data_IF_653003795320
#
_entry.id   IF_653003795320
#
_cell.length_a   1.000
_cell.length_b   1.000
_cell.length_c   1.000
_cell.angle_alpha   90.00
_cell.angle_beta   90.00
_cell.angle_gamma   90.00
#
_symmetry.space_group_name_H-M   'P 1'
#
loop_
_entity.id
_entity.type
_entity.pdbx_description
1 polymer ?
#
# COMPACT_ATOMS: atom_id res chain seq x y z
N UNK A 1 41.30 170.57 -49.01
CA UNK A 1 40.32 169.81 -49.95
C UNK A 1 40.61 170.04 -51.08
N UNK A 2 41.21 168.91 -52.10
CA UNK A 2 41.63 168.95 -53.67
C UNK A 2 40.48 169.71 -54.52
N UNK A 3 40.22 170.60 -54.85
CA UNK A 3 38.67 170.53 -55.53
C UNK A 3 38.94 169.94 -57.02
N UNK A 4 38.10 168.77 -57.70
CA UNK A 4 38.12 168.35 -58.53
C UNK A 4 38.09 169.35 -59.99
N UNK A 5 38.54 169.22 -60.83
CA UNK A 5 38.16 169.86 -62.51
C UNK A 5 36.76 169.65 -63.10
N UNK A 6 35.87 170.84 -63.68
CA UNK A 6 35.16 170.42 -64.00
C UNK A 6 34.61 169.54 -65.14
N UNK A 7 35.67 168.83 -65.43
CA UNK A 7 35.90 167.56 -66.10
C UNK A 7 35.37 166.64 -65.21
N UNK A 8 36.36 166.19 -64.18
CA UNK A 8 36.08 165.18 -63.23
C UNK A 8 35.36 165.08 -62.50
N UNK A 9 34.18 166.46 -61.90
CA UNK A 9 33.24 166.44 -61.15
C UNK A 9 31.94 165.52 -62.22
N UNK A 10 31.96 165.71 -63.47
CA UNK A 10 31.05 165.16 -64.70
C UNK A 10 30.97 164.18 -64.65
N UNK A 11 32.30 163.52 -64.67
CA UNK A 11 32.29 161.98 -64.43
C UNK A 11 32.22 161.42 -63.81
N UNK A 12 32.08 161.56 -62.50
CA UNK A 12 32.36 161.50 -60.71
C UNK A 12 30.65 161.49 -61.30
N UNK A 13 30.17 162.17 -61.02
CA UNK A 13 28.55 162.22 -61.18
C UNK A 13 28.11 161.00 -61.91
N UNK A 14 28.74 161.03 -63.28
CA UNK A 14 27.72 160.07 -64.86
C UNK A 14 28.11 158.57 -63.52
N UNK A 15 29.26 158.42 -63.15
CA UNK A 15 29.79 157.21 -62.41
C UNK A 15 28.81 157.01 -60.87
N UNK A 16 28.72 157.98 -60.31
CA UNK A 16 28.41 157.36 -59.24
C UNK A 16 26.47 157.46 -59.64
N UNK A 17 25.93 157.93 -60.45
CA UNK A 17 24.34 158.32 -60.40
C UNK A 17 23.78 157.07 -61.79
N UNK A 18 24.93 156.56 -61.78
CA UNK A 18 25.02 155.65 -63.61
C UNK A 18 24.37 156.61 -64.79
N UNK A 19 24.33 157.75 -64.73
CA UNK A 19 23.76 158.58 -66.09
C UNK A 19 24.58 159.64 -66.78
N UNK A 20 24.51 159.77 -68.10
CA UNK A 20 25.04 160.70 -68.72
C UNK A 20 24.32 162.00 -68.39
N UNK A 21 25.64 162.92 -68.09
CA UNK A 21 26.06 164.27 -67.43
C UNK A 21 25.92 165.43 -68.70
N UNK A 22 25.26 166.33 -69.18
CA UNK A 22 25.32 167.85 -69.59
C UNK A 22 26.12 168.27 -69.55
N UNK A 23 27.43 168.87 -70.21
CA UNK A 23 28.02 170.10 -69.97
C UNK A 23 28.20 171.29 -69.52
N UNK A 24 26.62 171.67 -70.13
CA UNK A 24 26.33 172.98 -68.98
C UNK A 24 25.51 172.70 -67.07
N UNK A 25 25.50 171.72 -66.83
CA UNK A 25 25.04 170.93 -65.49
C UNK A 25 25.48 172.22 -64.80
N UNK A 26 26.89 172.34 -64.46
CA UNK A 26 27.08 172.99 -63.59
C UNK A 26 27.10 174.48 -63.56
N UNK A 27 26.60 175.25 -64.69
CA UNK A 27 26.40 176.79 -64.84
C UNK A 27 24.85 176.97 -64.66
N UNK A 28 23.92 176.14 -64.39
CA UNK A 28 22.72 176.53 -64.57
C UNK A 28 21.97 176.03 -63.27
N UNK A 29 21.70 176.35 -61.70
CA UNK A 29 21.11 176.75 -60.76
C UNK A 29 20.36 175.18 -60.55
N UNK A 30 19.04 175.45 -61.35
CA UNK A 30 17.98 174.05 -61.23
C UNK A 30 18.54 172.76 -61.54
N UNK A 31 19.66 172.52 -62.74
CA UNK A 31 20.39 171.01 -62.88
C UNK A 31 21.56 171.14 -61.80
N UNK A 32 21.91 171.84 -60.97
CA UNK A 32 22.70 171.73 -59.95
C UNK A 32 22.04 171.20 -58.65
N UNK A 33 21.10 171.55 -58.35
CA UNK A 33 19.86 171.06 -57.36
C UNK A 33 19.72 169.81 -57.72
N UNK A 34 18.97 169.14 -59.14
CA UNK A 34 18.86 168.38 -59.08
C UNK A 34 19.82 167.28 -59.15
N UNK A 35 20.95 167.31 -59.62
CA UNK A 35 22.34 166.42 -59.59
C UNK A 35 22.67 166.49 -58.38
N UNK A 36 22.47 167.58 -57.18
CA UNK A 36 23.11 167.42 -56.36
C UNK A 36 21.67 166.68 -55.44
N UNK A 37 20.43 166.11 -55.89
CA UNK A 37 19.86 165.64 -55.38
C UNK A 37 20.03 164.25 -55.25
N UNK A 38 20.84 163.69 -56.73
CA UNK A 38 20.44 162.30 -56.88
C UNK A 38 21.98 161.78 -56.34
N UNK A 39 22.74 162.79 -55.96
CA UNK A 39 24.05 162.19 -55.26
C UNK A 39 23.99 162.18 -53.90
N UNK A 40 22.95 162.73 -53.32
CA UNK A 40 22.81 162.42 -51.72
C UNK A 40 21.79 160.94 -51.60
N UNK A 41 20.98 160.85 -52.56
CA UNK A 41 20.17 159.58 -52.90
C UNK A 41 20.98 158.50 -52.87
N UNK A 42 22.49 158.73 -53.37
CA UNK A 42 23.27 157.76 -53.75
C UNK A 42 23.90 157.66 -52.55
N UNK A 43 24.36 158.61 -51.45
CA UNK A 43 25.49 158.83 -50.50
C UNK A 43 24.25 157.60 -49.53
N UNK A 44 23.41 158.00 -48.89
CA UNK A 44 22.32 157.41 -48.11
C UNK A 44 21.34 156.04 -48.53
N UNK A 45 22.02 155.45 -49.50
CA UNK A 45 21.08 154.16 -50.31
C UNK A 45 19.68 155.10 -50.43
N UNK A 46 19.08 155.66 -50.68
CA UNK A 46 17.98 156.10 -50.70
C UNK A 46 17.07 155.75 -51.85
N UNK A 47 15.95 155.23 -51.88
CA UNK A 47 15.19 155.02 -53.41
C UNK A 47 15.31 156.19 -54.01
N UNK A 48 14.70 156.46 -55.08
CA UNK A 48 14.61 157.59 -55.70
C UNK A 48 13.27 158.22 -55.48
N UNK A 49 13.49 159.75 -54.78
CA UNK A 49 12.24 160.40 -54.15
C UNK A 49 12.33 161.71 -54.78
N UNK A 50 10.87 162.09 -54.53
CA UNK A 50 10.72 163.44 -55.29
C UNK A 50 11.71 164.81 -54.52
N UNK A 51 12.24 165.39 -55.23
CA UNK A 51 13.43 166.51 -54.76
C UNK A 51 12.29 167.64 -54.17
N UNK A 52 12.90 168.31 -52.82
CA UNK A 52 12.16 168.87 -52.05
C UNK A 52 13.23 169.36 -51.80
N UNK A 53 13.62 171.00 -51.53
CA UNK A 53 15.24 171.88 -51.12
C UNK A 53 14.88 171.94 -49.87
N UNK A 54 13.72 172.07 -48.82
CA UNK A 54 13.95 171.75 -47.36
C UNK A 54 14.61 170.63 -47.02
N UNK A 55 14.60 169.34 -47.69
CA UNK A 55 15.53 167.94 -47.00
C UNK A 55 16.24 168.16 -47.89
N UNK A 56 17.17 168.52 -49.02
CA UNK A 56 18.24 168.59 -49.90
C UNK A 56 19.42 169.19 -48.60
N UNK A 57 18.55 170.30 -48.26
CA UNK A 57 19.39 171.54 -47.28
C UNK A 57 20.14 170.60 -46.21
N UNK A 58 18.78 170.03 -45.45
CA UNK A 58 19.03 169.26 -44.47
C UNK A 58 20.31 168.01 -44.56
N UNK A 59 20.00 167.62 -45.55
CA UNK A 59 20.92 166.09 -45.86
C UNK A 59 22.16 167.04 -45.99
N UNK A 60 22.07 167.72 -47.34
CA UNK A 60 23.59 168.28 -47.35
C UNK A 60 24.28 168.80 -46.41
N UNK A 61 23.96 169.35 -45.36
CA UNK A 61 24.17 169.91 -44.03
C UNK A 61 24.91 168.72 -43.15
N UNK A 62 23.99 167.80 -43.21
CA UNK A 62 24.55 166.14 -42.76
C UNK A 62 25.53 166.09 -43.00
N UNK A 63 25.71 165.46 -44.42
CA UNK A 63 26.93 165.29 -45.04
C UNK A 63 28.09 166.21 -44.95
N UNK A 64 27.92 167.61 -44.82
CA UNK A 64 28.85 168.33 -44.48
C UNK A 64 29.38 168.22 -43.32
N UNK A 65 28.80 167.98 -41.82
CA UNK A 65 28.58 166.99 -40.95
C UNK A 65 29.89 165.85 -41.38
N UNK A 66 28.82 165.05 -41.57
CA UNK A 66 30.19 163.88 -41.87
C UNK A 66 31.53 163.49 -42.68
N UNK A 67 31.39 164.81 -43.66
CA UNK A 67 32.28 164.96 -44.60
C UNK A 67 33.80 165.70 -44.06
N UNK A 68 33.35 166.11 -42.78
CA UNK A 68 34.01 167.23 -42.14
C UNK A 68 33.99 169.12 -43.36
N UNK A 69 33.42 169.35 -44.06
CA UNK A 69 33.11 170.04 -45.09
C UNK A 69 33.41 171.60 -44.44
N UNK A 70 33.79 172.61 -44.61
CA UNK A 70 34.32 174.02 -44.11
C UNK A 70 33.23 174.53 -43.99
N UNK A 71 32.08 174.75 -44.77
CA UNK A 71 30.71 175.10 -44.32
C UNK A 71 29.55 175.20 -44.36
N UNK A 72 28.79 175.57 -44.03
CA UNK A 72 27.38 174.94 -43.73
C UNK A 72 26.71 175.83 -45.25
N UNK A 73 25.41 175.23 -45.68
CA UNK A 73 24.60 175.76 -46.52
C UNK A 73 23.31 176.01 -46.11
N UNK A 74 22.93 177.23 -46.34
CA UNK A 74 21.59 177.71 -45.85
C UNK A 74 20.59 178.01 -47.41
N UNK A 75 19.77 178.50 -47.40
CA UNK A 75 18.41 178.63 -47.79
C UNK A 75 19.19 179.59 -49.03
N UNK A 76 19.94 180.68 -48.86
CA UNK A 76 20.41 181.56 -49.61
C UNK A 76 21.01 180.85 -50.59
N UNK A 77 21.88 179.94 -50.31
CA UNK A 77 22.91 179.43 -51.53
C UNK A 77 21.84 178.19 -52.70
N UNK A 78 20.76 178.06 -52.17
CA UNK A 78 19.97 177.75 -53.43
C UNK A 78 18.94 178.62 -53.72
N UNK A 79 19.92 179.75 -53.83
CA UNK A 79 18.95 180.70 -54.90
C UNK A 79 19.64 180.99 -56.05
N UNK A 80 19.34 181.96 -56.83
CA UNK A 80 19.96 182.30 -58.49
C UNK A 80 21.42 182.88 -57.99
N UNK A 81 21.62 183.47 -57.20
CA UNK A 81 22.80 184.36 -56.70
C UNK A 81 23.87 183.46 -55.87
N UNK A 82 23.49 182.02 -55.96
CA UNK A 82 24.40 181.10 -55.43
C UNK A 82 26.37 181.18 -55.63
N UNK A 83 26.74 181.29 -54.47
CA UNK A 83 28.41 180.97 -54.56
C UNK A 83 28.90 179.62 -55.30
N UNK A 84 29.21 180.01 -56.60
CA UNK A 84 29.36 178.78 -57.37
C UNK A 84 30.44 177.92 -56.89
N UNK A 85 31.42 178.30 -56.63
CA UNK A 85 32.58 178.05 -56.02
C UNK A 85 32.56 176.79 -54.88
N UNK A 86 31.76 177.32 -53.61
CA UNK A 86 31.46 176.57 -52.53
C UNK A 86 31.04 175.39 -52.87
N UNK A 87 29.42 175.62 -54.01
CA UNK A 87 29.00 174.20 -54.54
C UNK A 87 30.31 172.88 -55.40
N UNK A 88 30.55 173.84 -56.21
CA UNK A 88 31.73 173.11 -56.69
C UNK A 88 32.85 172.67 -55.85
N UNK A 89 33.15 172.68 -54.83
CA UNK A 89 34.08 172.10 -53.62
C UNK A 89 33.37 171.32 -53.09
N UNK A 90 32.12 171.52 -52.84
CA UNK A 90 31.20 170.32 -52.61
C UNK A 90 30.91 169.26 -53.07
N UNK A 91 30.69 169.27 -54.56
CA UNK A 91 30.13 168.44 -55.52
C UNK A 91 31.58 167.61 -55.09
N UNK A 92 32.49 167.75 -55.57
CA UNK A 92 34.02 167.09 -55.42
C UNK A 92 34.03 166.62 -54.16
N UNK A 93 33.65 167.11 -52.45
CA UNK A 93 33.69 166.67 -51.88
C UNK A 93 32.96 165.11 -51.43
N UNK A 94 31.64 165.20 -52.03
CA UNK A 94 31.31 164.14 -51.70
C UNK A 94 31.35 163.27 -53.49
N UNK A 95 31.88 163.27 -53.87
CA UNK A 95 32.15 162.27 -55.20
C UNK A 95 33.56 161.59 -54.72
N UNK A 96 34.61 162.39 -54.39
CA UNK A 96 35.66 161.35 -53.54
C UNK A 96 35.39 160.30 -52.37
N UNK A 97 34.04 160.90 -51.86
CA UNK A 97 33.77 159.92 -50.57
C UNK A 97 33.08 158.92 -51.40
N UNK A 98 31.97 159.05 -52.55
CA UNK A 98 31.18 157.56 -52.86
C UNK A 98 31.94 157.21 -53.99
N UNK A 99 33.13 157.59 -54.55
CA UNK A 99 34.72 156.32 -54.90
C UNK A 99 35.01 155.95 -53.84
N UNK A 100 35.25 156.12 -52.69
CA UNK A 100 35.98 155.83 -51.68
C UNK A 100 35.17 154.75 -50.99
N UNK A 101 33.71 154.83 -50.75
CA UNK A 101 32.70 153.87 -50.09
C UNK A 101 32.61 152.60 -51.39
N UNK A 102 32.36 152.95 -52.73
CA UNK A 102 32.90 151.69 -53.27
C UNK A 102 33.40 150.79 -53.13
N UNK A 103 34.65 150.78 -53.03
CA UNK A 103 36.15 149.81 -52.46
C UNK A 103 35.68 148.98 -51.18
N UNK A 104 34.82 149.20 -50.39
CA UNK A 104 34.40 148.54 -49.03
C UNK A 104 33.84 147.25 -49.26
N UNK A 105 33.43 146.20 -50.32
CA UNK A 105 33.08 145.12 -50.53
C UNK A 105 33.24 144.02 -49.41
N UNK A 106 34.24 144.13 -48.90
CA UNK A 106 34.22 142.88 -47.84
C UNK A 106 33.62 143.07 -46.46
N UNK A 107 32.89 144.08 -46.22
CA UNK A 107 31.82 144.50 -44.79
C UNK A 107 30.26 143.02 -45.65
N UNK A 108 30.27 142.99 -46.32
CA UNK A 108 29.03 142.73 -47.06
C UNK A 108 29.48 140.97 -46.96
N UNK A 109 30.22 140.54 -47.39
CA UNK A 109 30.69 138.91 -47.19
C UNK A 109 30.57 138.52 -45.39
N UNK A 110 31.39 139.26 -44.89
CA UNK A 110 31.25 139.08 -42.87
C UNK A 110 29.94 138.91 -42.91
N UNK A 111 29.39 140.10 -42.96
CA UNK A 111 27.49 139.92 -42.55
C UNK A 111 26.92 138.96 -42.79
N UNK A 112 27.47 138.48 -44.17
CA UNK A 112 26.40 137.01 -44.82
C UNK A 112 27.14 135.98 -44.08
N UNK A 113 28.53 136.03 -43.50
CA UNK A 113 29.13 135.00 -43.22
C UNK A 113 28.61 134.56 -41.73
N UNK A 114 28.23 135.87 -40.75
CA UNK A 114 27.79 136.12 -39.35
C UNK A 114 25.96 135.16 -39.52
N UNK A 115 25.50 135.68 -40.42
CA UNK A 115 24.07 134.62 -40.58
C UNK A 115 23.75 133.63 -41.07
N UNK A 116 24.44 133.12 -41.38
CA UNK A 116 24.90 131.65 -42.11
C UNK A 116 25.70 130.56 -40.78
N UNK A 117 26.18 131.31 -40.51
CA UNK A 117 27.04 130.68 -38.86
C UNK A 117 25.86 130.41 -37.89
N UNK A 118 25.08 131.88 -37.77
CA UNK A 118 23.58 131.83 -36.58
C UNK A 118 22.75 130.40 -37.16
N UNK A 119 22.37 130.48 -38.41
CA UNK A 119 21.70 129.29 -38.45
C UNK A 119 21.97 127.89 -38.48
N UNK A 120 23.51 128.03 -38.73
CA UNK A 120 24.03 126.50 -38.62
C UNK A 120 23.91 126.39 -37.16
N UNK A 121 24.55 126.87 -36.31
CA UNK A 121 23.99 126.71 -35.28
C UNK A 121 22.45 126.44 -34.05
N UNK A 122 21.54 126.79 -34.93
CA UNK A 122 20.51 126.56 -34.61
C UNK A 122 20.18 125.44 -35.22
N UNK A 123 20.22 124.96 -36.18
CA UNK A 123 19.97 123.72 -36.86
C UNK A 123 20.71 122.96 -35.63
N UNK A 124 22.16 122.79 -35.45
CA UNK A 124 22.37 122.34 -34.75
C UNK A 124 22.12 121.49 -33.25
N UNK A 125 21.78 122.84 -32.72
CA UNK A 125 20.97 122.87 -31.01
C UNK A 125 19.79 121.33 -31.60
N UNK A 126 19.09 121.91 -32.46
CA UNK A 126 17.88 121.29 -32.80
C UNK A 126 17.68 119.80 -32.85
N UNK A 127 19.19 119.37 -33.46
CA UNK A 127 19.58 118.41 -33.64
C UNK A 127 20.40 117.20 -32.26
N UNK A 128 20.78 118.04 -31.67
CA UNK A 128 21.70 117.87 -30.53
C UNK A 128 20.50 117.66 -29.54
N UNK A 129 19.19 118.34 -29.16
CA UNK A 129 18.18 118.37 -28.61
C UNK A 129 17.35 117.05 -28.85
N UNK A 130 17.14 116.91 -29.98
CA UNK A 130 16.70 115.75 -30.88
C UNK A 130 17.25 114.36 -30.26
N UNK A 131 18.69 114.21 -29.96
CA UNK A 131 19.21 113.38 -29.94
C UNK A 131 19.54 112.85 -28.54
N UNK A 132 19.36 114.12 -27.61
CA UNK A 132 19.84 113.91 -25.92
C UNK A 132 17.87 113.12 -25.62
N UNK A 133 17.01 113.70 -26.16
CA UNK A 133 15.92 112.73 -25.97
C UNK A 133 15.79 111.49 -26.68
N UNK A 134 16.15 111.12 -27.41
CA UNK A 134 16.31 109.81 -28.09
C UNK A 134 17.40 108.97 -27.29
N UNK A 135 18.19 109.38 -26.51
CA UNK A 135 19.50 108.77 -25.64
C UNK A 135 18.41 108.99 -24.25
N UNK A 136 18.34 108.93 -23.78
CA UNK A 136 16.90 109.54 -22.41
C UNK A 136 16.20 108.15 -22.93
N UNK A 137 15.58 108.02 -23.70
CA UNK A 137 14.44 107.09 -24.19
C UNK A 137 15.09 105.72 -24.41
N UNK A 138 15.90 106.26 -25.07
CA UNK A 138 17.06 104.83 -24.92
C UNK A 138 17.93 104.25 -23.63
N UNK A 139 17.69 104.69 -23.02
CA UNK A 139 18.32 104.51 -21.23
C UNK A 139 17.52 103.98 -20.59
N UNK A 140 16.14 104.68 -20.75
CA UNK A 140 14.96 104.35 -20.02
C UNK A 140 14.53 102.76 -20.55
N UNK A 141 14.68 102.40 -22.15
CA UNK A 141 14.98 101.41 -22.41
C UNK A 141 15.37 100.20 -22.24
N UNK A 142 16.36 100.42 -22.01
CA UNK A 142 17.84 99.29 -21.67
C UNK A 142 17.91 98.87 -19.91
N UNK A 143 17.14 100.46 -18.89
CA UNK A 143 16.79 99.70 -17.80
C UNK A 143 15.76 99.19 -17.71
N UNK A 144 14.78 98.90 -18.48
CA UNK A 144 13.44 98.13 -18.31
C UNK A 144 13.90 96.60 -19.03
N UNK A 145 14.87 96.53 -19.92
CA UNK A 145 15.11 95.50 -20.76
C UNK A 145 16.00 94.69 -19.66
N UNK A 146 16.70 95.33 -18.74
CA UNK A 146 17.86 94.71 -17.82
C UNK A 146 16.72 94.42 -16.71
N UNK A 147 15.80 94.56 -16.09
CA UNK A 147 14.78 94.32 -15.21
C UNK A 147 14.13 92.78 -15.53
N UNK A 148 13.70 93.04 -16.77
CA UNK A 148 12.89 92.12 -17.02
C UNK A 148 13.77 90.86 -17.26
N UNK A 149 15.05 90.84 -17.75
CA UNK A 149 16.03 89.98 -17.74
C UNK A 149 16.33 89.69 -16.48
N UNK A 150 16.44 90.19 -15.29
CA UNK A 150 16.94 89.90 -13.94
C UNK A 150 15.32 89.12 -13.58
N UNK A 151 14.11 89.76 -13.94
CA UNK A 151 12.79 88.39 -13.10
C UNK A 151 12.88 87.36 -14.00
N UNK A 152 13.40 86.84 -14.94
CA UNK A 152 13.60 85.84 -16.19
C UNK A 152 14.85 85.10 -15.55
N UNK A 153 15.37 85.53 -15.00
CA UNK A 153 16.56 85.05 -14.48
C UNK A 153 16.61 84.16 -12.83
N UNK A 154 15.41 84.88 -12.42
CA UNK A 154 15.13 84.16 -11.08
C UNK A 154 13.89 83.34 -10.95
N UNK A 155 13.10 83.10 -12.25
CA UNK A 155 11.96 82.42 -12.52
C UNK A 155 12.83 81.12 -13.35
N UNK A 156 14.13 81.46 -13.85
CA UNK A 156 14.56 79.97 -14.36
C UNK A 156 15.26 79.29 -13.10
N UNK A 157 16.00 80.18 -12.35
CA UNK A 157 16.23 79.43 -10.98
C UNK A 157 15.72 78.78 -10.35
N UNK A 158 14.10 79.20 -10.44
CA UNK A 158 13.14 79.01 -9.57
C UNK A 158 12.70 77.22 -9.86
N UNK A 159 12.79 77.59 -11.62
CA UNK A 159 12.62 76.46 -12.33
C UNK A 159 13.19 75.05 -12.11
N UNK A 160 14.67 75.21 -12.27
CA UNK A 160 15.85 74.49 -12.08
C UNK A 160 15.36 74.10 -10.67
N UNK A 161 15.13 74.70 -9.88
CA UNK A 161 15.15 74.55 -8.00
C UNK A 161 14.08 73.35 -8.41
N UNK A 162 12.85 73.30 -8.43
CA UNK A 162 11.37 72.67 -8.83
C UNK A 162 11.90 71.33 -9.74
N UNK A 163 12.58 71.79 -10.94
CA UNK A 163 12.84 70.74 -11.65
C UNK A 163 14.31 69.60 -11.14
N UNK A 164 15.25 69.92 -10.14
CA UNK A 164 15.84 69.03 -9.38
C UNK A 164 14.51 68.29 -8.17
N UNK A 165 13.89 68.99 -7.33
CA UNK A 165 12.65 68.64 -6.67
C UNK A 165 12.23 67.11 -7.35
N UNK A 166 11.57 67.59 -7.96
CA UNK A 166 10.86 66.17 -8.82
C UNK A 166 11.82 65.03 -9.61
N UNK A 167 13.16 65.71 -9.27
CA UNK A 167 13.91 65.08 -9.99
C UNK A 167 14.26 63.75 -9.37
N UNK A 168 14.14 64.29 -7.96
CA UNK A 168 14.68 63.46 -6.58
C UNK A 168 13.81 63.01 -6.33
N UNK A 169 12.38 63.22 -6.43
CA UNK A 169 10.92 62.41 -5.97
C UNK A 169 10.71 61.05 -7.38
N UNK A 170 11.20 61.55 -8.06
CA UNK A 170 10.99 60.32 -9.60
C UNK A 170 12.17 59.29 -9.19
N UNK A 171 13.43 59.59 -8.48
CA UNK A 171 14.45 58.28 -8.24
C UNK A 171 14.16 58.07 -6.90
N UNK A 172 13.51 58.62 -6.17
CA UNK A 172 13.24 57.93 -4.64
C UNK A 172 11.57 56.79 -5.43
N UNK A 173 10.93 57.27 -6.32
CA UNK A 173 9.40 56.93 -6.71
C UNK A 173 10.43 55.32 -7.24
N UNK A 174 11.27 55.61 -7.97
CA UNK A 174 11.88 54.58 -9.16
C UNK A 174 12.25 52.87 -8.08
N UNK A 175 13.39 53.92 -7.12
CA UNK A 175 14.10 52.77 -5.99
C UNK A 175 13.16 52.14 -5.53
N UNK A 176 11.77 52.59 -5.28
CA UNK A 176 10.46 51.57 -4.44
C UNK A 176 10.06 50.95 -5.11
N UNK A 177 9.45 51.28 -6.53
CA UNK A 177 9.14 50.18 -7.47
C UNK A 177 9.89 49.00 -7.78
N UNK A 178 11.27 49.28 -7.96
CA UNK A 178 12.73 48.33 -8.06
C UNK A 178 12.47 47.70 -6.51
N UNK A 179 12.19 47.96 -5.32
CA UNK A 179 11.97 47.60 -4.39
C UNK A 179 10.83 46.17 -4.31
N UNK A 180 9.64 46.83 -4.37
CA UNK A 180 8.40 46.40 -4.61
C UNK A 180 8.38 45.14 -5.57
N UNK A 181 8.92 45.68 -6.95
CA UNK A 181 9.38 44.20 -7.89
C UNK A 181 10.09 43.38 -7.02
N UNK A 182 10.99 43.20 -6.80
CA UNK A 182 12.13 42.09 -5.60
C UNK A 182 11.28 41.72 -5.04
N UNK A 183 10.26 42.48 -4.21
CA UNK A 183 9.71 41.66 -3.40
C UNK A 183 8.61 40.73 -3.73
N UNK A 184 7.72 41.17 -5.09
CA UNK A 184 7.12 40.33 -5.74
C UNK A 184 7.57 39.28 -6.27
N UNK A 185 8.85 39.48 -7.13
CA UNK A 185 9.51 38.16 -7.48
C UNK A 185 9.66 37.19 -6.22
N UNK A 186 10.14 37.39 -4.71
CA UNK A 186 10.17 36.35 -4.01
C UNK A 186 9.00 36.09 -3.46
N UNK A 187 7.65 36.52 -3.57
CA UNK A 187 6.48 36.05 -3.13
C UNK A 187 5.98 35.23 -4.25
N UNK A 188 6.18 35.52 -5.45
CA UNK A 188 5.39 34.66 -6.41
C UNK A 188 6.28 33.30 -6.19
N UNK A 189 7.62 33.23 -6.53
CA UNK A 189 8.51 32.14 -6.04
C UNK A 189 7.92 31.43 -4.91
N UNK A 190 8.00 32.05 -3.68
CA UNK A 190 7.31 31.01 -2.88
C UNK A 190 5.48 30.59 -3.01
N UNK A 191 5.39 31.32 -3.51
CA UNK A 191 3.65 30.94 -3.96
C UNK A 191 3.87 29.59 -4.60
N UNK A 192 4.54 29.30 -6.05
CA UNK A 192 4.65 28.22 -6.37
C UNK A 192 5.41 27.00 -5.67
N UNK A 193 6.42 27.42 -4.83
CA UNK A 193 7.05 26.25 -3.95
C UNK A 193 5.56 25.73 -3.04
N UNK A 194 4.88 26.51 -2.58
CA UNK A 194 3.71 25.98 -1.68
C UNK A 194 2.66 25.61 -2.81
N UNK A 195 2.59 26.20 -3.93
CA UNK A 195 1.56 25.15 -4.49
C UNK A 195 2.12 23.83 -5.15
N UNK A 196 2.95 23.47 -5.09
CA UNK A 196 4.61 22.28 -5.47
C UNK A 196 3.86 21.26 -4.14
N UNK A 197 4.26 21.67 -3.20
CA UNK A 197 4.33 20.93 -1.64
C UNK A 197 2.91 20.76 -1.29
N UNK A 198 1.83 21.29 -1.72
CA UNK A 198 0.62 21.31 -1.57
C UNK A 198 0.11 20.19 -2.38
N UNK A 199 0.36 20.18 -3.80
CA UNK A 199 -0.18 19.21 -4.79
C UNK A 199 0.47 17.50 -4.28
N UNK A 200 2.17 17.82 -3.59
CA UNK A 200 2.50 16.72 -3.51
C UNK A 200 2.05 16.08 -1.51
N UNK A 201 1.21 16.45 -1.00
CA UNK A 201 1.15 16.65 0.41
C UNK A 201 -0.90 15.75 -0.31
N UNK A 202 -1.81 16.47 -1.18
CA UNK A 202 -2.90 15.61 -1.78
C UNK A 202 -2.58 14.62 -2.50
N UNK A 203 -1.68 14.56 -2.75
CA UNK A 203 -1.03 13.07 -3.86
C UNK A 203 -0.61 11.88 -2.92
N UNK A 204 0.28 12.27 -2.08
CA UNK A 204 0.32 11.30 -0.57
C UNK A 204 -0.77 11.17 0.13
N UNK A 205 -1.87 11.87 1.02
CA UNK A 205 -3.16 11.70 0.97
C UNK A 205 -4.07 10.64 0.26
N UNK A 206 -4.23 10.67 -1.20
CA UNK A 206 -4.91 10.18 -1.69
C UNK A 206 -3.76 8.69 -1.73
N UNK A 207 -2.96 8.75 -2.08
CA UNK A 207 -2.52 7.11 -1.54
C UNK A 207 -2.63 6.39 -0.77
N UNK A 208 -2.16 7.26 0.58
CA UNK A 208 -2.53 6.88 1.64
C UNK A 208 -4.09 6.20 1.93
N UNK A 209 -5.09 6.93 1.62
CA UNK A 209 -6.28 6.74 1.47
C UNK A 209 -6.64 5.64 0.76
N UNK A 210 -6.18 5.18 -0.14
CA UNK A 210 -6.14 4.38 -0.83
C UNK A 210 -6.03 2.89 -0.39
N UNK A 211 -4.37 3.27 0.43
CA UNK A 211 -3.82 1.92 0.75
C UNK A 211 -4.89 1.25 2.31
N UNK A 212 -5.36 2.30 2.97
CA UNK A 212 -6.55 2.30 3.81
C UNK A 212 -7.46 1.92 3.47
N UNK A 213 -8.25 1.76 2.21
CA UNK A 213 -9.03 1.39 1.71
C UNK A 213 -9.21 -0.33 1.37
N UNK A 214 -7.71 -0.40 0.57
CA UNK A 214 -7.07 -1.79 0.48
C UNK A 214 -7.11 -2.60 0.92
N UNK A 215 -6.71 -2.19 2.47
CA UNK A 215 -6.43 -3.29 3.36
C UNK A 215 -7.72 -3.18 4.28
N UNK A 216 -8.86 -2.28 4.73
CA UNK A 216 -9.87 -2.69 4.64
C UNK A 216 -10.79 -3.28 4.07
N UNK A 217 -10.83 -3.70 2.62
CA UNK A 217 -11.54 -4.52 1.63
C UNK A 217 -10.38 -6.11 2.27
N UNK A 218 -9.66 -6.18 2.09
CA UNK A 218 -8.77 -6.88 1.67
C UNK A 218 -9.31 -8.07 4.09
N UNK A 219 -9.06 -7.00 5.04
CA UNK A 219 -9.79 -7.82 6.19
C UNK A 219 -10.85 -8.23 6.37
N UNK A 220 -11.79 -7.56 5.56
CA UNK A 220 -13.48 -7.40 5.33
C UNK A 220 -13.34 -9.35 4.46
N UNK A 221 -12.54 -9.08 3.53
CA UNK A 221 -12.35 -10.75 2.84
C UNK A 221 -11.86 -12.07 3.42
N UNK A 222 -10.95 -11.16 5.06
CA UNK A 222 -9.95 -12.61 5.80
C UNK A 222 -11.15 -12.90 6.69
N UNK A 223 -11.61 -12.15 7.32
CA UNK A 223 -12.39 -12.45 8.66
C UNK A 223 -13.68 -13.09 8.21
N UNK A 224 -14.94 -13.36 7.58
CA UNK A 224 -15.60 -14.62 7.40
C UNK A 224 -14.82 -15.85 6.93
N UNK A 225 -13.20 -15.44 6.32
CA UNK A 225 -12.64 -16.73 5.88
C UNK A 225 -12.27 -17.49 7.43
N UNK A 226 -11.70 -16.83 8.11
CA UNK A 226 -11.53 -16.94 9.70
C UNK A 226 -12.20 -17.57 10.33
N UNK A 227 -13.48 -16.70 10.29
CA UNK A 227 -15.14 -17.42 11.17
C UNK A 227 -15.26 -18.95 10.63
N UNK A 228 -15.30 -19.25 9.43
CA UNK A 228 -15.73 -20.15 8.82
C UNK A 228 -14.78 -21.70 9.13
N UNK A 229 -13.66 -20.97 9.29
CA UNK A 229 -12.57 -22.26 9.66
C UNK A 229 -12.78 -22.11 11.36
N UNK A 230 -13.11 -21.35 12.11
CA UNK A 230 -13.41 -21.68 13.32
C UNK A 230 -14.10 -22.19 13.46
N UNK A 231 -15.52 -21.50 13.19
CA UNK A 231 -16.88 -22.79 13.46
C UNK A 231 -16.52 -24.31 12.85
N UNK A 232 -16.14 -24.34 11.51
CA UNK A 232 -15.51 -25.62 11.83
C UNK A 232 -14.91 -26.49 12.68
N UNK A 233 -13.89 -25.96 13.17
CA UNK A 233 -13.06 -26.72 14.27
C UNK A 233 -14.05 -26.92 15.66
N UNK A 234 -14.93 -25.48 15.67
CA UNK A 234 -15.89 -25.83 16.77
C UNK A 234 -16.72 -26.93 16.56
N UNK A 235 -17.43 -27.37 15.07
CA UNK A 235 -17.89 -28.60 15.27
C UNK A 235 -17.21 -29.94 15.16
N UNK A 236 -16.38 -29.53 14.92
CA UNK A 236 -14.73 -31.29 14.98
C UNK A 236 -15.33 -31.13 17.10
N UNK A 237 -14.82 -29.86 17.09
CA UNK A 237 -14.61 -30.40 19.02
C UNK A 237 -15.92 -30.88 19.43
N UNK A 238 -17.08 -30.54 19.48
CA UNK A 238 -18.52 -30.53 19.58
C UNK A 238 -18.51 -32.14 19.66
N UNK A 239 -18.00 -32.86 18.12
CA UNK A 239 -18.42 -34.27 17.68
C UNK A 239 -17.03 -35.13 18.43
N UNK A 240 -15.79 -34.43 18.54
CA UNK A 240 -15.34 -35.23 19.71
C UNK A 240 -15.45 -35.60 20.76
N UNK A 241 -15.88 -34.15 21.57
CA UNK A 241 -16.71 -34.21 22.91
C UNK A 241 -17.79 -35.33 23.00
N UNK A 242 -18.84 -35.19 22.69
CA UNK A 242 -19.83 -36.56 21.82
C UNK A 242 -18.68 -37.74 22.19
N UNK A 243 -18.00 -38.01 21.12
CA UNK A 243 -17.60 -39.20 21.03
C UNK A 243 -16.49 -39.69 22.23
N UNK A 244 -16.51 -38.48 22.62
CA UNK A 244 -15.35 -39.19 24.30
C UNK A 244 -16.25 -39.07 25.39
N UNK A 245 -17.79 -38.55 25.31
CA UNK A 245 -18.92 -39.03 26.57
C UNK A 245 -19.00 -40.42 26.16
N UNK A 246 -19.32 -40.96 24.76
CA UNK A 246 -19.58 -42.63 24.69
C UNK A 246 -18.99 -43.38 25.01
N UNK A 247 -17.97 -42.90 25.13
CA UNK A 247 -16.27 -43.90 24.87
C UNK A 247 -16.39 -44.04 26.39
N UNK A 248 -16.98 -43.16 27.14
CA UNK A 248 -16.49 -42.81 28.79
C UNK A 248 -18.00 -43.70 29.38
N UNK A 249 -19.29 -43.68 28.64
CA UNK A 249 -20.36 -44.38 29.20
C UNK A 249 -19.89 -45.86 28.93
N UNK A 250 -19.64 -46.04 27.66
CA UNK A 250 -19.18 -47.55 27.28
C UNK A 250 -18.37 -48.10 28.18
N UNK A 251 -17.07 -47.27 28.48
CA UNK A 251 -16.00 -47.86 29.80
C UNK A 251 -16.86 -48.04 31.11
N UNK A 252 -17.66 -47.56 31.30
CA UNK A 252 -18.68 -47.47 33.13
C UNK A 252 -19.24 -48.86 32.70
N UNK A 253 -20.09 -49.03 31.73
CA UNK A 253 -20.63 -50.29 31.02
C UNK A 253 -19.92 -51.51 31.04
N UNK A 254 -18.41 -51.62 30.76
CA UNK A 254 -17.20 -52.75 30.79
C UNK A 254 -17.36 -52.79 32.32
N UNK A 255 -16.86 -52.00 32.88
CA UNK A 255 -16.94 -52.33 34.54
C UNK A 255 -18.05 -52.52 35.76
N UNK A 256 -19.42 -52.41 34.68
CA UNK A 256 -20.03 -52.69 35.56
C UNK A 256 -20.19 -54.34 34.99
N UNK A 257 -20.04 -54.58 33.81
CA UNK A 257 -19.49 -56.12 33.91
C UNK A 257 -18.64 -56.63 34.13
N UNK A 258 -17.44 -55.92 34.51
CA UNK A 258 -16.33 -56.63 35.33
C UNK A 258 -16.45 -56.71 36.49
N UNK A 259 -17.41 -56.05 37.34
CA UNK A 259 -18.12 -56.32 38.40
C UNK A 259 -19.12 -57.54 38.71
N UNK A 260 -19.95 -57.85 37.79
CA UNK A 260 -20.81 -58.85 37.33
C UNK A 260 -19.78 -60.30 36.76
N UNK A 261 -18.91 -60.06 36.40
CA UNK A 261 -18.28 -61.53 36.15
C UNK A 261 -17.64 -61.94 37.62
N UNK A 262 -16.94 -61.24 38.38
CA UNK A 262 -16.23 -60.89 39.74
C UNK A 262 -17.33 -61.18 40.76
N UNK A 263 -18.63 -61.62 40.35
CA UNK A 263 -19.98 -61.85 41.32
C UNK A 263 -20.50 -63.23 40.70
N UNK A 264 -19.62 -63.98 39.50
CA UNK A 264 -19.98 -65.50 39.23
C UNK A 264 -19.28 -66.39 40.07
N UNK A 265 -19.75 -66.95 41.15
CA UNK A 265 -19.00 -67.83 41.89
C UNK A 265 -18.04 -69.02 40.73
N UNK A 266 -16.94 -68.78 39.77
CA UNK A 266 -16.28 -69.54 39.37
C UNK A 266 -15.92 -70.69 39.68
N UNK A 267 -15.56 -70.75 41.01
CA UNK A 267 -15.34 -71.71 41.84
C UNK A 267 -16.73 -72.66 42.00
N UNK A 268 -17.66 -72.68 41.59
CA UNK A 268 -19.29 -73.36 41.89
C UNK A 268 -18.61 -74.29 40.36
N UNK A 269 -18.33 -73.66 39.19
CA UNK A 269 -18.01 -73.52 37.89
C UNK A 269 -16.76 -74.91 37.67
N UNK A 270 -16.01 -74.45 38.54
CA UNK A 270 -14.84 -75.62 38.23
C UNK A 270 -15.38 -77.09 39.52
N UNK A 271 -15.93 -76.73 40.80
CA UNK A 271 -16.12 -77.68 41.18
C UNK A 271 -17.22 -78.83 40.42
N UNK A 272 -18.06 -78.62 39.76
CA UNK A 272 -19.23 -78.99 38.14
C UNK A 272 -18.10 -79.22 37.31
N UNK A 273 -17.11 -78.98 36.63
CA UNK A 273 -16.20 -79.45 36.04
C UNK A 273 -15.20 -80.96 36.53
N UNK A 274 -14.92 -80.71 38.08
CA UNK A 274 -14.41 -81.67 38.59
C UNK A 274 -15.08 -82.87 38.47
N UNK A 275 -16.31 -82.71 39.10
CA UNK A 275 -17.47 -83.43 39.39
C UNK A 275 -17.70 -84.33 38.39
N UNK A 276 -18.11 -83.21 37.28
CA UNK A 276 -18.18 -83.95 35.44
C UNK A 276 -16.71 -84.99 35.12
N UNK A 277 -15.64 -84.34 35.39
CA UNK A 277 -14.37 -85.32 35.51
C UNK A 277 -14.48 -86.56 35.81
N UNK A 278 -14.83 -86.92 37.45
CA UNK A 278 -14.92 -87.85 38.21
C UNK A 278 -16.32 -88.81 37.60
N UNK A 279 -17.35 -88.37 37.19
CA UNK A 279 -18.49 -89.31 36.36
C UNK A 279 -17.59 -89.66 35.30
N UNK A 280 -17.23 -88.82 34.74
CA UNK A 280 -16.24 -89.53 33.45
C UNK A 280 -15.28 -90.53 33.26
N UNK A 281 -14.78 -90.66 34.52
CA UNK A 281 -13.22 -91.61 35.57
C UNK A 281 -14.59 -93.33 35.38
N UNK A 282 -15.71 -92.78 36.36
CA UNK A 282 -16.92 -93.47 36.43
C UNK A 282 -17.32 -94.49 35.86
N UNK A 283 -17.72 -93.65 34.68
CA UNK A 283 -18.35 -94.73 32.96
C UNK A 283 -17.39 -95.06 32.55
N UNK A 284 -15.98 -94.87 32.91
CA UNK A 284 -14.85 -95.92 31.90
C UNK A 284 -14.61 -96.77 33.14
N UNK A 285 -14.78 -97.07 34.03
CA UNK A 285 -14.49 -98.00 34.72
C UNK A 285 -15.54 -99.37 35.10
N UNK A 286 -16.69 -98.49 34.81
CA UNK A 286 -18.16 -99.47 34.74
C UNK A 286 -18.39 -99.93 33.22
N UNK A 287 -17.46 -99.15 32.30
CA UNK A 287 -17.82 -100.13 31.13
C UNK A 287 -16.74 -100.77 30.51
N UNK A 288 -15.54 -100.75 31.68
CA UNK A 288 -14.09 -101.86 31.95
C UNK A 288 -14.75 -103.38 32.35
N UNK A 289 -15.19 -102.90 33.65
CA UNK A 289 -16.10 -104.16 34.38
C UNK A 289 -17.61 -104.66 33.55
N UNK A 290 -17.90 -103.96 32.74
CA UNK A 290 -19.41 -104.57 31.94
C UNK A 290 -18.36 -105.88 30.70
N UNK A 291 -17.02 -104.88 30.20
CA UNK A 291 -16.53 -106.00 29.16
C UNK A 291 -16.01 -107.12 29.84
N UNK A 292 -15.70 -106.93 30.80
CA UNK A 292 -15.11 -108.42 31.76
C UNK A 292 -16.27 -109.08 32.27
N UNK A 293 -17.53 -108.61 32.16
CA UNK A 293 -18.63 -109.73 32.96
C UNK A 293 -18.95 -110.32 31.56
N UNK A 294 -18.92 -109.49 30.53
CA UNK A 294 -19.41 -110.19 28.91
C UNK A 294 -17.91 -111.09 28.64
N UNK A 295 -17.23 -110.89 29.09
CA UNK A 295 -16.24 -111.97 28.61
C UNK A 295 -16.65 -113.07 29.46
N UNK A 296 -16.44 -112.70 30.60
CA UNK A 296 -16.81 -114.28 31.50
C UNK A 296 -18.18 -114.81 30.83
N UNK A 297 -18.86 -114.26 30.75
CA UNK A 297 -20.47 -115.07 30.00
C UNK A 297 -20.27 -115.43 28.95
N UNK A 298 -19.37 -115.21 27.61
CA UNK A 298 -19.36 -116.41 26.96
C UNK A 298 -18.44 -117.06 27.10
N UNK A 299 -17.15 -116.94 27.68
CA UNK A 299 -16.66 -118.01 28.39
C UNK A 299 -17.63 -118.82 29.29
N UNK A 300 -18.23 -119.00 30.10
CA UNK A 300 -19.51 -119.69 30.35
C UNK A 300 -20.31 -120.49 29.46
N UNK A 301 -20.75 -119.41 28.81
CA UNK A 301 -21.75 -119.82 27.72
C UNK A 301 -20.99 -121.30 26.40
N UNK A 302 -19.23 -121.40 26.74
CA UNK A 302 -18.72 -121.68 25.89
C UNK A 302 -18.81 -123.87 27.05
N UNK A 303 -18.48 -123.21 27.72
CA UNK A 303 -18.45 -124.44 28.94
C UNK A 303 -19.66 -124.90 28.87
N UNK A 304 -20.85 -124.42 29.14
CA UNK A 304 -22.42 -125.21 28.40
C UNK A 304 -22.46 -125.70 27.51
N UNK A 305 -22.07 -125.39 26.29
CA UNK A 305 -22.16 -125.91 25.11
C UNK A 305 -21.10 -127.33 25.01
N UNK A 306 -20.40 -127.29 25.66
CA UNK A 306 -19.06 -128.64 26.13
C UNK A 306 -20.09 -129.41 26.87
N UNK A 307 -20.55 -128.87 27.88
CA UNK A 307 -21.08 -129.61 29.22
C UNK A 307 -22.45 -130.64 28.31
N UNK A 308 -23.26 -129.77 27.10
CA UNK A 308 -24.41 -130.32 26.67
C UNK A 308 -23.52 -131.20 25.40
N UNK A 309 -22.70 -131.00 24.35
CA UNK A 309 -22.01 -132.42 23.87
C UNK A 309 -21.90 -133.23 24.64
N UNK A 310 -21.53 -133.28 25.77
CA UNK A 310 -20.70 -134.64 26.73
C UNK A 310 -22.39 -135.18 27.39
N UNK A 311 -23.29 -134.02 27.61
CA UNK A 311 -24.29 -135.02 28.06
C UNK A 311 -24.85 -135.55 26.98
N UNK A 312 -25.40 -135.34 25.66
CA UNK A 312 -25.44 -136.43 24.39
C UNK A 312 -24.29 -137.50 24.28
N UNK A 313 -23.26 -137.12 24.31
CA UNK A 313 -22.46 -138.53 24.18
C UNK A 313 -22.66 -139.70 25.23
N UNK A 314 -23.39 -138.99 26.48
CA UNK A 314 -23.62 -140.04 27.45
C UNK A 314 -24.80 -140.70 27.56
N UNK A 315 -25.90 -140.18 26.85
CA UNK A 315 -27.04 -140.17 26.47
C UNK A 315 -26.72 -141.54 25.36
N UNK A 316 -26.54 -141.34 24.76
CA UNK A 316 -26.18 -142.51 23.35
C UNK A 316 -25.07 -143.88 24.14
N UNK A 317 -24.72 -143.43 24.77
CA UNK A 317 -23.51 -145.28 25.52
C UNK A 317 -24.47 -145.44 26.24
N UNK A 318 -25.69 -144.63 26.96
CA UNK A 318 -26.62 -145.20 28.01
C UNK A 318 -28.08 -146.07 27.15
N UNK A 319 -28.20 -145.69 26.29
CA UNK A 319 -29.00 -146.17 25.38
C UNK A 319 -28.73 -147.61 24.89
N UNK A 320 -27.29 -147.77 24.23
CA UNK A 320 -25.98 -148.51 24.03
C UNK A 320 -26.38 -149.68 24.80
N UNK A 321 -26.00 -149.27 26.42
CA UNK A 321 -26.06 -150.53 27.52
C UNK A 321 -27.78 -151.00 27.88
N UNK A 322 -28.60 -150.25 27.45
CA UNK A 322 -30.43 -150.52 27.57
C UNK A 322 -30.03 -151.55 26.87
N UNK A 323 -29.46 -151.45 25.23
CA UNK A 323 -29.81 -152.16 24.14
C UNK A 323 -28.99 -153.67 24.89
N UNK A 324 -28.12 -153.82 25.30
CA UNK A 324 -27.43 -154.56 25.80
C UNK A 324 -28.12 -155.42 27.13
N UNK A 325 -28.42 -154.91 27.65
CA UNK A 325 -29.14 -155.54 28.90
C UNK A 325 -30.53 -156.27 28.44
N UNK A 326 -31.22 -155.69 27.17
CA UNK A 326 -32.70 -156.51 26.76
C UNK A 326 -32.32 -157.68 25.99
N UNK A 327 -30.70 -157.71 25.31
CA UNK A 327 -30.04 -158.97 24.76
C UNK A 327 -29.81 -159.75 26.04
N UNK A 328 -29.25 -159.89 27.31
CA UNK A 328 -29.25 -160.33 28.56
C UNK A 328 -30.05 -161.11 28.84
N UNK A 329 -31.28 -159.92 28.73
CA UNK A 329 -32.77 -160.86 30.05
C UNK A 329 -33.45 -161.81 28.68
N UNK A 330 -33.37 -161.99 27.35
CA UNK A 330 -33.99 -162.88 26.60
C UNK A 330 -33.11 -163.78 26.83
N UNK A 331 -31.90 -164.17 27.30
CA UNK A 331 -30.99 -165.11 27.07
C UNK A 331 -31.08 -166.15 29.23
N UNK A 332 -31.39 -165.23 29.45
CA UNK A 332 -32.00 -165.98 30.93
C UNK A 332 -33.54 -166.61 31.07
N UNK A 333 -34.09 -165.80 30.22
CA UNK A 333 -35.93 -166.34 30.20
C UNK A 333 -35.93 -167.63 29.41
N UNK A 334 -34.52 -168.20 28.47
CA UNK A 334 -34.83 -169.38 27.70
C UNK A 334 -33.85 -170.62 28.20
N UNK A 335 -33.24 -170.24 29.85
CA UNK A 335 -32.54 -170.79 30.83
C UNK A 335 -34.04 -171.48 31.78
N UNK A 336 -34.90 -171.08 32.04
CA UNK A 336 -35.45 -171.38 33.32
C UNK A 336 -36.75 -172.32 32.58
N UNK A 337 -37.03 -172.16 31.43
CA UNK A 337 -37.97 -173.39 31.06
C UNK A 337 -37.14 -174.79 30.94
N UNK A 338 -36.12 -174.89 31.25
CA UNK A 338 -35.09 -176.25 31.08
C UNK A 338 -35.16 -177.01 31.92
N UNK A 339 -34.53 -176.05 33.65
CA UNK A 339 -33.97 -176.79 34.51
C UNK A 339 -35.91 -177.04 35.29
N UNK A 340 -36.86 -176.96 34.68
CA UNK A 340 -38.34 -177.07 35.87
C UNK A 340 -38.64 -178.61 35.35
N UNK A 341 -38.03 -179.26 34.07
CA UNK A 341 -38.03 -180.60 33.88
C UNK A 341 -37.23 -181.41 34.27
N UNK A 342 -36.53 -181.58 34.70
CA UNK A 342 -35.19 -182.14 35.28
C UNK A 342 -35.66 -182.20 36.71
N UNK A 343 -36.52 -181.54 37.66
CA UNK A 343 -36.27 -181.48 38.58
C UNK A 343 -37.32 -182.44 39.36
N UNK A 344 -38.30 -182.81 38.16
CA UNK A 344 -39.48 -183.28 38.53
C UNK A 344 -39.13 -184.94 38.43
N UNK A 345 -37.97 -185.32 37.56
CA UNK A 345 -37.61 -186.26 37.64
C UNK A 345 -36.35 -187.46 38.71
N UNK A 346 -35.84 -186.18 38.99
CA UNK A 346 -35.27 -186.47 40.14
C UNK A 346 -36.09 -186.76 41.45
N UNK A 347 -36.85 -185.94 41.76
CA UNK A 347 -37.96 -186.72 43.21
C UNK A 347 -38.97 -187.85 42.96
N UNK A 348 -39.25 -188.21 41.45
CA UNK A 348 -39.48 -189.14 41.26
C UNK A 348 -38.52 -190.23 41.60
N UNK A 349 -37.46 -190.71 40.92
CA UNK A 349 -36.19 -191.33 41.45
C UNK A 349 -35.91 -191.61 42.68
N UNK A 350 -35.81 -190.54 43.76
CA UNK A 350 -35.62 -190.71 44.87
C UNK A 350 -36.69 -191.16 45.84
N UNK A 351 -37.71 -190.98 45.15
CA UNK A 351 -38.84 -192.28 46.51
C UNK A 351 -38.53 -193.60 45.96
N UNK A 352 -38.31 -193.76 44.81
CA UNK A 352 -38.26 -195.29 44.54
C UNK A 352 -36.97 -195.71 45.04
N UNK A 353 -36.21 -194.89 45.03
CA UNK A 353 -34.52 -195.50 46.08
C UNK A 353 -35.17 -195.52 47.71
N UNK A 354 -36.16 -194.87 48.07
CA UNK A 354 -36.34 -195.02 49.34
C UNK A 354 -36.85 -196.22 49.65
N UNK A 355 -38.38 -196.79 48.80
CA UNK A 355 -38.60 -198.06 48.64
C UNK A 355 -38.26 -199.15 48.93
N UNK A 356 -36.85 -199.19 48.17
CA UNK A 356 -35.90 -200.66 47.40
C UNK A 356 -35.04 -200.83 48.93
N UNK A 357 -34.40 -199.59 49.53
CA UNK A 357 -33.91 -199.46 50.89
C UNK A 357 -35.16 -200.17 52.07
N UNK A 358 -36.15 -199.96 51.48
CA UNK A 358 -37.28 -200.55 52.84
C UNK A 358 -37.28 -201.89 52.66
N UNK A 359 -37.28 -202.64 51.68
CA UNK A 359 -37.81 -203.76 51.08
C UNK A 359 -36.04 -204.40 51.68
N UNK A 360 -35.03 -203.87 50.94
CA UNK A 360 -33.59 -204.84 51.44
C UNK A 360 -33.09 -204.60 52.91
N UNK A 361 -33.86 -203.79 53.92
CA UNK A 361 -33.82 -203.82 55.10
C UNK A 361 -34.86 -205.17 56.14
N UNK A 362 -35.63 -205.21 55.52
CA UNK A 362 -36.60 -206.36 55.79
C UNK A 362 -36.33 -207.39 55.57
N UNK A 363 -35.27 -207.79 53.99
CA UNK A 363 -34.67 -209.09 53.71
C UNK A 363 -33.19 -209.36 55.25
N UNK A 364 -32.72 -208.23 55.12
CA UNK A 364 -31.44 -208.39 56.46
C UNK A 364 -31.73 -209.00 57.31
N UNK A 365 -33.18 -208.31 58.18
CA UNK A 365 -33.72 -209.04 59.51
C UNK A 365 -34.12 -210.76 59.56
N UNK A 366 -34.60 -210.96 58.53
CA UNK A 366 -34.86 -212.66 58.26
C UNK A 366 -33.99 -212.83 57.48
N UNK A 367 -32.66 -212.86 57.59
CA UNK A 367 -31.42 -213.55 57.27
C UNK A 367 -30.42 -213.34 58.69
N UNK A 368 -30.88 -212.61 59.67
CA UNK A 368 -29.99 -212.27 60.91
C UNK A 368 -30.78 -213.08 61.75
N UNK A 369 -32.58 -213.33 61.57
CA UNK A 369 -32.97 -214.92 62.69
C UNK A 369 -32.91 -216.10 62.04
N UNK A 370 -32.45 -216.26 60.41
CA UNK A 370 -32.16 -217.44 59.91
C UNK A 370 -30.46 -217.76 60.54
N UNK A 371 -29.64 -216.87 60.58
CA UNK A 371 -28.02 -217.81 60.89
C UNK A 371 -28.12 -217.80 62.56
N UNK A 372 -29.63 -217.02 63.55
CA UNK A 372 -29.35 -217.59 65.06
C UNK A 372 -30.07 -218.69 65.34
N UNK A 373 -30.83 -219.27 64.33
CA UNK A 373 -31.63 -220.52 64.03
C UNK A 373 -30.64 -221.73 64.10
N UNK A 374 -29.53 -221.26 63.22
CA UNK A 374 -28.60 -221.90 62.78
C UNK A 374 -27.76 -222.20 63.86
N UNK A 375 -27.08 -221.06 64.74
CA UNK A 375 -26.46 -221.56 66.05
C UNK A 375 -26.86 -222.50 67.11
N UNK A 376 -28.45 -222.49 67.09
CA UNK A 376 -29.09 -223.34 68.08
C UNK A 376 -28.98 -224.23 67.37
N UNK A 377 -28.71 -225.12 66.18
CA UNK A 377 -28.77 -226.36 65.62
C UNK A 377 -26.95 -226.73 65.69
N UNK A 378 -25.93 -225.51 65.94
CA UNK A 378 -24.23 -226.24 66.11
C UNK A 378 -24.25 -226.46 67.66
N UNK A 379 -24.80 -225.34 68.63
CA UNK A 379 -24.81 -226.03 70.15
C UNK A 379 -25.19 -227.72 70.20
N UNK A 380 -26.32 -227.72 69.40
CA UNK A 380 -26.97 -229.32 69.40
C UNK A 380 -26.26 -230.05 68.67
N UNK A 381 -25.12 -230.05 67.79
CA UNK A 381 -24.38 -230.95 67.56
C UNK A 381 -23.16 -230.75 68.65
N UNK A 382 -22.71 -230.16 68.87
CA UNK A 382 -21.54 -229.81 69.80
C UNK A 382 -22.00 -230.70 71.36
N UNK A 383 -23.50 -230.65 71.79
CA UNK A 383 -24.26 -232.16 72.25
C UNK A 383 -23.79 -233.16 71.35
N UNK A 384 -23.53 -233.27 70.43
CA UNK A 384 -23.56 -234.92 70.10
C UNK A 384 -21.67 -235.29 69.98
N UNK A 385 -20.55 -234.17 69.63
CA UNK A 385 -19.60 -234.58 70.05
C UNK A 385 -19.12 -234.55 70.60
N UNK A 386 -19.49 -234.34 72.41
CA UNK A 386 -18.98 -234.98 73.78
C UNK A 386 -19.54 -235.72 73.74
N UNK A 387 -20.90 -236.68 73.59
CA UNK A 387 -21.46 -237.83 73.46
C UNK A 387 -20.48 -239.26 72.80
N UNK A 388 -19.55 -238.36 71.38
CA UNK A 388 -18.46 -239.58 71.03
C UNK A 388 -17.20 -239.66 72.14
N UNK A 389 -16.78 -238.70 72.91
CA UNK A 389 -16.11 -238.70 73.53
C UNK A 389 -16.87 -239.42 74.82
N UNK A 390 -17.76 -239.78 75.25
CA UNK A 390 -18.47 -240.64 76.26
C UNK A 390 -17.49 -242.23 75.73
N UNK A 391 -17.08 -242.48 74.20
CA UNK A 391 -16.49 -243.65 74.10
C UNK A 391 -15.32 -243.93 74.41
N UNK A 392 -14.65 -242.97 73.70
CA UNK A 392 -13.16 -243.09 73.85
C UNK A 392 -12.37 -243.34 75.12
N UNK A 393 -13.05 -243.32 76.35
CA UNK A 393 -11.99 -242.87 77.17
C UNK A 393 -12.36 -244.58 78.62
N UNK A 394 -13.68 -244.94 77.88
CA UNK A 394 -14.00 -246.63 78.25
C UNK A 394 -13.79 -247.57 77.18
N UNK A 395 -12.84 -247.10 76.75
CA UNK A 395 -11.73 -247.90 75.66
C UNK A 395 -10.23 -247.78 75.85
N UNK A 396 -9.91 -246.31 77.26
CA UNK A 396 -8.80 -246.62 77.50
C UNK A 396 -9.26 -247.19 78.82
N UNK A 397 -10.52 -247.52 79.22
CA UNK A 397 -10.53 -249.21 79.82
C UNK A 397 -9.25 -250.33 79.38
N UNK A 398 -8.97 -250.87 80.12
CA UNK A 398 -8.47 -252.56 80.07
C UNK A 398 -7.61 -252.68 79.74
N UNK A 399 -6.45 -251.80 78.73
CA UNK A 399 -5.04 -251.62 78.81
C UNK A 399 -4.30 -251.55 80.33
N UNK A 400 -4.55 -250.71 81.38
CA UNK A 400 -3.35 -250.61 82.45
C UNK A 400 -4.03 -251.75 83.56
N UNK A 401 -5.43 -252.34 83.57
CA UNK A 401 -5.68 -253.51 84.63
C UNK A 401 -4.60 -254.82 84.33
N UNK A 402 -3.58 -254.47 82.97
CA UNK A 402 -2.73 -256.07 82.17
C UNK A 402 -1.83 -255.64 83.17
N UNK A 403 -1.18 -254.61 82.71
CA UNK A 403 0.30 -254.77 83.19
C UNK A 403 1.20 -254.90 84.76
N UNK A 404 0.28 -255.74 85.80
CA UNK A 404 1.03 -256.37 86.64
C UNK A 404 1.44 -255.66 87.89
N UNK A 405 1.11 -256.29 89.33
CA UNK A 405 1.17 -258.24 89.22
C UNK A 405 2.45 -258.52 89.18
N UNK A 406 3.53 -257.71 89.34
CA UNK A 406 4.88 -258.12 89.70
C UNK A 406 5.37 -257.31 91.09
#
# INVERSE_FOLDING_TARGET
MTTLSVGEILRGISVATNRDVAADVLNKPEKMDETMWQLITTYFDMPPTQFIPAFMLKLMNRIVSELQFPQLFSFSDLSESRDRKKWIDFFSCILCFLQFKSHFKVADEIYKGAIARKNRYSELRNLVSKREDEFTTRQAEIMALQEAIRKVKIHCEEATSRYRKLDNEHSGLRQQVSSMQDDLSKRVKNTDRLRLENAELEAECEKSSKNILENVDSLTRFIPMIKAQLDEVEVEMHALFERRTNLFERTTEFHHYEALLDKLNLDDFYVLLDRYASFKQQIKTLQQQYDEATSELEAKRIEKEDLSRSLSEMQNDMMRQKLLLAKKKKAIQTNSKCGAKDLAALEREAAELQETVNKSQRTLTLTEEQIKLGHAENDRLDQQLAQADKLAGHLAEIHKKIMALK
#
